data_IF_811725145757
#
_entry.id   IF_811725145757
#
_cell.length_a   1.000
_cell.length_b   1.000
_cell.length_c   1.000
_cell.angle_alpha   90.00
_cell.angle_beta   90.00
_cell.angle_gamma   90.00
#
_symmetry.space_group_name_H-M   'P 1'
#
loop_
_entity.id
_entity.type
_entity.pdbx_description
1 polymer ?
#
# COMPACT_ATOMS: atom_id res chain seq x y z
N UNK A 1 6.22 -5.93 4.80
CA UNK A 1 5.43 -6.03 3.52
C UNK A 1 4.60 -4.86 2.81
N UNK A 2 4.72 -4.33 1.68
CA UNK A 2 3.75 -3.27 1.42
C UNK A 2 2.69 -3.84 0.68
N UNK A 3 1.15 -3.25 0.00
CA UNK A 3 0.13 -4.09 -0.69
C UNK A 3 -1.07 -2.94 -0.37
N UNK A 4 -1.52 -2.84 -1.50
CA UNK A 4 -2.82 -2.20 -1.74
C UNK A 4 -3.98 -2.62 -2.45
N UNK A 5 -3.99 -4.18 -2.36
CA UNK A 5 -4.80 -5.16 -3.11
C UNK A 5 -5.54 -5.47 -2.21
N UNK A 6 -6.99 -6.15 -2.02
CA UNK A 6 -7.54 -7.20 -1.23
C UNK A 6 -6.81 -8.71 -1.44
N UNK A 7 -6.29 -8.95 -2.17
CA UNK A 7 -5.18 -10.18 -2.60
C UNK A 7 -4.20 -10.17 -1.22
N UNK A 8 -3.45 -8.92 -1.11
CA UNK A 8 -2.44 -8.82 -0.22
C UNK A 8 -2.54 -8.87 1.25
N UNK A 9 -3.87 -8.74 1.18
CA UNK A 9 -4.59 -8.97 3.02
C UNK A 9 -3.89 -9.88 3.54
N UNK A 10 -3.75 -11.22 3.25
CA UNK A 10 -3.23 -12.12 3.98
C UNK A 10 -2.07 -12.09 4.35
N UNK A 11 -1.38 -11.63 3.39
CA UNK A 11 0.21 -11.49 3.51
C UNK A 11 1.09 -9.88 4.23
N UNK A 12 0.18 -9.23 4.52
CA UNK A 12 0.11 -7.79 5.08
C UNK A 12 -0.06 -8.18 6.73
N UNK A 13 -0.91 -9.34 7.05
CA UNK A 13 -1.40 -9.62 8.19
C UNK A 13 -0.26 -10.80 9.12
N UNK A 14 0.29 -11.78 7.99
CA UNK A 14 1.87 -11.98 8.61
C UNK A 14 3.27 -11.93 8.10
N UNK A 15 3.16 -10.67 7.75
CA UNK A 15 4.36 -9.64 7.82
C UNK A 15 4.66 -9.01 9.60
N UNK A 16 5.93 -9.12 9.86
CA UNK A 16 6.49 -8.70 11.00
C UNK A 16 5.70 -7.15 11.11
N UNK A 17 6.05 -5.99 10.06
CA UNK A 17 5.52 -4.84 9.54
C UNK A 17 4.87 -5.02 8.39
N UNK A 18 3.65 -4.18 8.52
CA UNK A 18 3.12 -4.01 7.38
C UNK A 18 2.77 -2.64 6.96
N UNK A 19 2.77 -2.41 6.10
CA UNK A 19 2.24 -0.73 5.25
C UNK A 19 1.28 -1.04 4.01
N UNK A 20 -0.11 -0.45 4.18
CA UNK A 20 -1.07 -0.36 3.56
C UNK A 20 -1.04 0.79 2.50
N UNK A 21 -1.41 0.89 1.13
CA UNK A 21 -1.83 2.65 0.66
C UNK A 21 -3.17 3.26 0.69
N UNK A 22 -3.06 4.32 1.49
CA UNK A 22 -4.53 4.88 1.34
C UNK A 22 -5.27 4.57 -0.01
N UNK A 23 -4.89 4.92 -1.10
CA UNK A 23 -5.33 4.51 -2.56
C UNK A 23 -6.25 3.25 -2.66
N UNK A 24 -5.35 1.96 -1.98
CA UNK A 24 -5.57 0.64 -2.09
C UNK A 24 -6.99 0.29 -1.12
N UNK A 25 -7.41 -1.28 -1.40
CA UNK A 25 -8.44 -1.46 -0.85
C UNK A 25 -8.14 -1.41 0.65
N UNK A 26 -10.23 -1.02 1.31
CA UNK A 26 -10.33 -1.16 2.31
C UNK A 26 -9.80 -2.32 3.39
N UNK A 27 -10.07 -3.36 2.86
CA UNK A 27 -9.52 -5.19 3.63
C UNK A 27 -8.15 -4.71 4.00
N UNK A 28 -7.20 -4.54 2.72
CA UNK A 28 -5.61 -4.39 3.25
C UNK A 28 -5.01 -3.09 4.09
N UNK A 29 -5.83 -2.04 4.29
CA UNK A 29 -6.27 -0.80 5.24
C UNK A 29 -5.69 -1.20 6.85
N UNK A 30 -7.31 -2.26 6.69
CA UNK A 30 -7.50 -2.54 8.14
C UNK A 30 -6.60 -3.75 8.60
N UNK A 31 -5.94 -4.41 8.16
CA UNK A 31 -4.88 -5.41 8.56
C UNK A 31 -3.29 -4.92 8.67
N UNK A 32 -3.15 -3.92 7.79
CA UNK A 32 -1.42 -3.07 7.94
C UNK A 32 -1.75 -2.38 9.37
N UNK A 33 0.04 -2.34 9.77
CA UNK A 33 -0.05 -1.68 10.84
C UNK A 33 0.50 -0.02 10.80
N UNK A 34 0.66 0.11 8.92
CA UNK A 34 1.07 1.66 8.70
C UNK A 34 -0.03 2.04 7.39
N UNK A 35 -0.37 3.27 7.59
CA UNK A 35 -1.08 3.61 6.23
C UNK A 35 -0.41 4.93 5.62
N UNK A 36 -0.18 4.60 4.52
CA UNK A 36 0.54 5.39 3.23
C UNK A 36 -0.49 6.46 3.28
N UNK A 37 -0.68 7.73 3.87
CA UNK A 37 -1.60 8.57 2.84
C UNK A 37 -1.68 9.28 1.55
N UNK A 38 0.05 9.30 1.24
CA UNK A 38 0.36 10.32 0.04
C UNK A 38 1.11 9.33 -0.81
N UNK A 39 0.85 9.12 -1.73
CA UNK A 39 1.59 8.57 -2.84
C UNK A 39 2.30 9.73 -3.81
N UNK A 40 3.10 10.21 -3.61
CA UNK A 40 4.05 11.56 -4.43
C UNK A 40 5.00 10.71 -5.26
N UNK A 41 4.58 10.27 -6.25
CA UNK A 41 5.75 9.52 -7.33
C UNK A 41 5.07 9.95 -8.78
N UNK A 42 5.21 11.17 -8.58
CA UNK A 42 4.97 11.50 -10.81
C UNK A 42 6.36 12.12 -10.41
N UNK A 43 6.92 11.50 -11.32
CA UNK A 43 8.13 11.81 -11.82
C UNK A 43 8.16 11.27 -13.45
N UNK A 44 7.49 11.70 -14.68
CA UNK A 44 7.15 11.65 -15.57
C UNK A 44 8.39 12.53 -16.49
N UNK A 45 9.68 11.90 -16.61
CA UNK A 45 10.72 12.58 -17.35
C UNK A 45 9.82 12.54 -18.70
N UNK A 46 9.09 13.03 -18.86
CA UNK A 46 8.40 13.50 -20.51
C UNK A 46 9.74 13.98 -21.28
N UNK A 47 10.45 13.45 -21.73
CA UNK A 47 11.74 13.51 -22.76
C UNK A 47 11.15 13.95 -24.05
N UNK A 48 10.50 15.08 -24.20
CA UNK A 48 10.98 15.98 -25.45
C UNK A 48 11.98 17.37 -25.41
#
# INVERSE_FOLDING_TARGET
MVGDGVNDALALKKADLSVAMYAGAPASRRVSDIILLKQLVHFSADGK
#
